data_IF_286218313341
#
_entry.id   IF_286218313341
#
_cell.length_a   1.000
_cell.length_b   1.000
_cell.length_c   1.000
_cell.angle_alpha   90.00
_cell.angle_beta   90.00
_cell.angle_gamma   90.00
#
_symmetry.space_group_name_H-M   'P 1'
#
loop_
_entity.id
_entity.type
_entity.pdbx_description
1 polymer ?
#
# COMPACT_ATOMS: atom_id res chain seq x y z
N UNK A 1 -10.58 -3.80 -8.69
CA UNK A 1 -9.12 -4.53 -8.09
C UNK A 1 -8.55 -3.01 -7.86
N UNK A 2 -7.60 -3.34 -6.73
CA UNK A 2 -6.85 -2.17 -6.53
C UNK A 2 -6.19 -1.80 -6.82
N UNK A 3 -5.63 -0.10 -7.71
CA UNK A 3 -4.66 -0.04 -8.63
C UNK A 3 -3.22 0.11 -8.01
N UNK A 4 -2.48 -0.80 -7.67
CA UNK A 4 -1.01 -0.84 -6.88
C UNK A 4 0.07 0.18 -7.47
N UNK A 5 0.02 0.34 -9.11
CA UNK A 5 1.06 1.02 -9.72
C UNK A 5 0.85 2.62 -9.94
N UNK A 6 -0.95 3.19 -9.86
CA UNK A 6 -1.23 4.14 -9.29
C UNK A 6 -1.03 4.88 -8.15
N UNK A 7 -1.27 4.29 -6.79
CA UNK A 7 -0.96 4.29 -5.69
C UNK A 7 0.47 4.76 -5.14
N UNK A 8 1.24 3.51 -6.46
CA UNK A 8 2.74 3.95 -5.97
C UNK A 8 3.40 5.02 -6.66
N UNK A 9 2.88 5.73 -8.08
CA UNK A 9 3.05 6.40 -8.65
C UNK A 9 2.99 7.84 -8.02
N UNK A 10 1.87 7.92 -7.28
CA UNK A 10 1.23 9.10 -6.30
C UNK A 10 1.95 9.47 -5.31
N UNK A 11 2.40 8.40 -4.58
CA UNK A 11 3.50 8.56 -3.21
C UNK A 11 4.81 8.85 -3.40
N UNK A 12 5.24 8.42 -5.10
CA UNK A 12 6.36 9.22 -5.24
C UNK A 12 6.44 10.44 -5.70
N UNK A 13 5.37 10.67 -6.59
CA UNK A 13 4.75 12.29 -6.53
C UNK A 13 4.97 13.35 -5.51
N UNK A 14 4.44 12.43 -4.30
CA UNK A 14 4.12 13.48 -3.23
C UNK A 14 5.47 13.67 -2.34
N UNK A 15 6.38 12.42 -2.19
CA UNK A 15 7.70 12.67 -1.78
C UNK A 15 8.61 13.35 -2.59
N UNK A 16 8.35 13.76 -4.06
CA UNK A 16 9.12 14.31 -4.65
C UNK A 16 8.63 16.11 -4.62
N UNK A 17 7.53 16.13 -4.26
CA UNK A 17 7.02 17.88 -3.77
C UNK A 17 7.34 18.15 -2.61
N UNK A 18 7.45 16.89 -1.62
CA UNK A 18 7.61 17.29 -0.18
C UNK A 18 9.24 17.81 -0.35
N UNK A 19 10.20 16.80 -0.79
CA UNK A 19 11.61 17.50 -1.15
C UNK A 19 11.60 18.31 -2.11
N UNK A 20 11.14 18.71 -2.48
CA UNK A 20 11.95 19.82 -3.67
C UNK A 20 11.20 21.24 -2.78
N UNK A 21 9.93 21.51 -2.42
CA UNK A 21 9.58 22.64 -1.09
C UNK A 21 10.17 22.46 -0.01
N UNK A 22 10.57 21.74 0.24
CA UNK A 22 11.16 21.42 1.87
C UNK A 22 12.41 22.04 1.66
N UNK A 23 13.24 22.57 0.57
CA UNK A 23 14.16 23.34 0.25
C UNK A 23 13.94 24.91 0.61
N UNK A 24 12.87 24.93 0.02
CA UNK A 24 12.34 26.89 -0.17
C UNK A 24 11.38 27.15 1.24
N UNK A 25 10.89 26.30 1.95
CA UNK A 25 9.88 26.73 2.61
C UNK A 25 10.55 26.65 4.45
N UNK A 26 10.07 27.53 5.45
CA UNK A 26 10.75 27.69 6.54
C UNK A 26 9.93 26.41 7.45
N UNK A 27 10.94 26.53 8.52
CA UNK A 27 10.57 25.09 9.19
C UNK A 27 9.12 25.18 10.25
N UNK A 28 8.40 25.87 10.05
CA UNK A 28 7.16 26.51 10.62
C UNK A 28 6.06 24.75 10.54
N UNK A 29 7.04 23.61 9.73
CA UNK A 29 5.71 22.62 9.36
C UNK A 29 4.36 22.69 9.16
N UNK A 30 3.76 23.88 8.74
CA UNK A 30 2.32 23.96 8.33
C UNK A 30 2.08 23.43 6.78
N UNK A 31 2.94 23.42 6.49
CA UNK A 31 2.94 22.80 4.77
C UNK A 31 3.38 21.58 4.71
N UNK A 32 3.94 20.74 5.55
CA UNK A 32 4.79 19.28 5.33
C UNK A 32 3.36 18.50 6.06
N UNK A 33 2.83 18.64 6.77
CA UNK A 33 1.59 17.89 7.56
C UNK A 33 0.76 17.50 6.29
N UNK A 34 0.36 17.94 5.84
CA UNK A 34 -0.86 17.75 4.10
C UNK A 34 0.06 16.62 3.58
N UNK A 35 1.12 16.60 3.10
CA UNK A 35 1.84 16.18 2.20
C UNK A 35 2.30 14.66 3.14
N UNK A 36 2.52 14.80 4.35
CA UNK A 36 2.80 13.34 5.05
C UNK A 36 1.32 12.40 5.35
N UNK A 37 0.78 13.33 5.69
CA UNK A 37 -0.60 12.58 6.02
C UNK A 37 -1.26 11.68 4.69
N UNK A 38 -1.19 12.85 3.58
CA UNK A 38 -1.12 11.78 2.35
C UNK A 38 -0.86 10.81 1.78
N UNK A 39 0.83 10.75 2.07
CA UNK A 39 1.39 9.78 1.69
C UNK A 39 1.22 8.35 2.76
N UNK A 40 0.87 8.56 4.11
CA UNK A 40 1.15 7.89 5.29
C UNK A 40 -0.61 6.84 5.18
N UNK A 41 -1.94 7.67 4.80
CA UNK A 41 -2.98 6.91 4.00
C UNK A 41 -2.81 5.83 3.11
N UNK A 42 -2.01 6.39 2.10
CA UNK A 42 -1.91 5.65 0.68
C UNK A 42 -0.98 4.97 0.93
N UNK A 43 0.07 4.94 1.60
CA UNK A 43 0.91 3.39 2.32
C UNK A 43 -0.15 2.44 3.10
N UNK A 44 -0.80 2.78 4.27
CA UNK A 44 -1.94 2.06 5.15
C UNK A 44 -2.61 1.95 3.90
N UNK A 45 -3.17 2.46 2.74
CA UNK A 45 -4.08 1.49 1.40
C UNK A 45 -3.55 0.76 0.86
N UNK A 46 -2.14 0.78 0.49
CA UNK A 46 -1.55 -0.23 -0.23
C UNK A 46 -1.23 -1.40 0.70
N UNK A 47 -1.25 -1.12 2.28
CA UNK A 47 -0.69 -2.23 3.55
C UNK A 47 -2.01 -2.80 3.67
N UNK A 48 -3.15 -2.31 3.67
CA UNK A 48 -4.26 -3.39 3.70
C UNK A 48 -4.65 -4.03 2.38
N UNK A 49 -4.35 -3.35 1.42
CA UNK A 49 -5.02 -3.91 -0.30
C UNK A 49 -4.06 -5.33 -0.25
N UNK A 50 -2.56 -5.29 0.33
CA UNK A 50 -1.76 -6.27 0.38
C UNK A 50 -2.24 -7.14 1.62
N UNK A 51 -2.67 -6.81 2.38
CA UNK A 51 -3.33 -7.71 3.45
C UNK A 51 -4.24 -8.67 2.93
N UNK A 52 -5.49 -7.85 2.34
CA UNK A 52 -6.56 -8.53 1.60
C UNK A 52 -6.05 -9.53 0.29
N UNK A 53 -5.48 -9.12 -0.57
CA UNK A 53 -5.05 -10.32 -1.95
C UNK A 53 -3.82 -11.45 -0.98
N UNK A 54 -3.44 -11.48 0.27
CA UNK A 54 -2.34 -12.52 0.52
C UNK A 54 -3.85 -13.28 1.32
N UNK A 55 -4.62 -12.97 2.57
CA UNK A 55 -5.70 -13.41 2.87
C UNK A 55 -6.70 -14.46 2.18
N UNK A 56 -6.84 -13.39 0.71
CA UNK A 56 -6.98 -14.74 -0.58
C UNK A 56 -6.58 -15.80 -1.12
N UNK A 57 -5.31 -15.58 -1.25
CA UNK A 57 -4.27 -16.20 -1.78
C UNK A 57 -4.14 -17.85 -0.87
N UNK A 58 -4.19 -17.51 0.88
CA UNK A 58 -4.10 -18.07 1.52
C UNK A 58 -5.41 -19.06 1.84
N UNK A 59 -6.55 -18.47 1.62
CA UNK A 59 -7.82 -19.60 1.70
C UNK A 59 -7.92 -20.36 0.55
N UNK A 60 -7.68 -19.78 -0.61
CA UNK A 60 -7.43 -20.57 -1.39
C UNK A 60 -6.09 -21.82 -1.60
N UNK A 61 -5.42 -21.61 -0.80
CA UNK A 61 -4.32 -22.71 -0.42
C UNK A 61 -5.13 -23.97 0.25
N UNK A 62 -5.84 -23.06 1.62
CA UNK A 62 -5.92 -24.74 2.45
C UNK A 62 -7.10 -24.70 1.60
N UNK A 63 -7.89 -25.05 0.61
CA UNK A 63 -9.31 -25.39 0.04
C UNK A 63 -8.39 -26.21 -0.96
N UNK A 64 -7.36 -25.91 -1.29
CA UNK A 64 -6.29 -26.93 -2.33
C UNK A 64 -5.84 -28.50 -1.67
N UNK A 65 -5.54 -27.80 -0.63
CA UNK A 65 -4.67 -28.83 0.70
C UNK A 65 -5.79 -30.02 1.21
N UNK A 66 -6.83 -29.49 1.31
CA UNK A 66 -8.47 -30.34 1.54
C UNK A 66 -8.67 -31.24 0.30
N UNK A 67 -8.53 -31.01 -0.82
CA UNK A 67 -9.01 -31.77 -1.44
C UNK A 67 -7.89 -32.73 -2.12
N UNK A 68 -6.89 -32.85 -2.13
CA UNK A 68 -5.75 -33.63 -2.37
C UNK A 68 -5.44 -34.72 -0.90
N UNK A 69 -6.02 -34.16 -0.07
CA UNK A 69 -5.75 -35.11 0.93
C UNK A 69 -7.08 -36.23 0.68
N UNK A 70 -7.45 -36.21 0.03
CA UNK A 70 -8.96 -37.20 0.12
C UNK A 70 -9.25 -38.46 -1.18
N UNK A 71 -8.30 -38.20 -1.69
CA UNK A 71 -7.83 -39.00 -3.19
C UNK A 71 -7.33 -40.46 -2.49
N UNK A 72 -8.21 -41.39 -2.26
CA UNK A 72 -7.43 -42.84 -1.70
C UNK A 72 -6.83 -43.47 -2.96
N UNK A 73 -5.40 -44.12 -2.67
CA UNK A 73 -4.51 -44.78 -3.22
C UNK A 73 -5.14 -45.88 -3.77
#
# INVERSE_FOLDING_TARGET
>A
MYNFKAARQHIEELKFMYRRNKKHHEKDGTWDWIIVGEIEELEKELEEAHKSRTAVLHDNRSDLNIINSNIPQ
#
